data_IF_094442344994
#
_entry.id   IF_094442344994
#
_cell.length_a   1.000
_cell.length_b   1.000
_cell.length_c   1.000
_cell.angle_alpha   90.00
_cell.angle_beta   90.00
_cell.angle_gamma   90.00
#
_symmetry.space_group_name_H-M   'P 1'
#
loop_
_entity.id
_entity.type
_entity.pdbx_description
1 polymer ?
#
# COMPACT_ATOMS: atom_id res chain seq x y z
N UNK A 1 -2.04 26.99 10.39
CA UNK A 1 -0.44 25.32 10.91
C UNK A 1 -1.35 24.57 10.56
N UNK A 2 -2.27 23.94 10.67
CA UNK A 2 -2.39 22.30 10.06
C UNK A 2 -2.50 21.90 8.73
N UNK A 3 -2.52 23.10 7.73
CA UNK A 3 -2.06 22.44 6.32
C UNK A 3 -0.51 22.04 6.42
N UNK A 4 0.24 22.81 7.17
CA UNK A 4 1.70 22.75 7.12
C UNK A 4 2.30 21.29 8.04
N UNK A 5 1.50 20.84 8.60
CA UNK A 5 1.56 19.30 9.19
C UNK A 5 1.01 18.72 8.09
N UNK A 6 0.08 18.44 7.81
CA UNK A 6 -0.57 17.90 6.24
C UNK A 6 0.40 17.30 5.56
N UNK A 7 1.12 18.54 4.87
CA UNK A 7 1.72 18.78 4.01
C UNK A 7 3.18 17.51 4.00
N UNK A 8 3.74 17.72 5.67
CA UNK A 8 5.00 16.91 6.22
C UNK A 8 4.52 15.52 6.14
N UNK A 9 3.25 15.21 6.79
CA UNK A 9 2.78 13.72 6.73
C UNK A 9 2.38 13.38 5.64
N UNK A 10 2.26 14.15 4.06
CA UNK A 10 1.86 13.61 3.12
C UNK A 10 3.52 13.37 2.32
N UNK A 11 4.35 14.13 2.62
CA UNK A 11 6.03 14.06 2.26
C UNK A 11 6.37 12.67 2.98
N UNK A 12 6.27 12.00 4.19
CA UNK A 12 6.85 11.36 5.17
C UNK A 12 5.68 9.69 4.37
N UNK A 13 4.89 9.84 4.20
CA UNK A 13 4.11 9.15 3.41
C UNK A 13 4.55 8.47 2.30
N UNK A 14 4.95 9.23 1.33
CA UNK A 14 5.38 9.14 0.07
C UNK A 14 6.72 9.08 0.33
N UNK A 15 7.59 8.96 0.75
CA UNK A 15 9.18 8.72 0.73
C UNK A 15 9.07 7.38 1.12
N UNK A 16 8.38 6.93 3.30
CA UNK A 16 7.71 5.39 2.83
C UNK A 16 7.60 4.75 2.27
N UNK A 17 6.65 5.24 1.12
CA UNK A 17 6.16 4.05 -0.07
C UNK A 17 6.49 3.97 -1.22
N UNK A 18 7.80 5.00 -1.46
CA UNK A 18 8.30 5.05 -2.72
C UNK A 18 10.19 4.37 -1.95
N UNK A 19 10.23 4.50 -1.29
CA UNK A 19 11.72 3.76 -0.70
C UNK A 19 11.39 2.26 0.03
N UNK A 20 10.00 1.67 0.17
CA UNK A 20 9.20 0.71 0.50
C UNK A 20 9.30 -0.10 -0.89
N UNK A 21 8.93 0.43 -1.90
CA UNK A 21 8.96 -0.21 -3.32
C UNK A 21 10.26 -0.49 -3.47
N UNK A 22 11.00 0.35 -3.83
CA UNK A 22 12.33 0.33 -4.36
C UNK A 22 13.02 -0.45 -3.88
N UNK A 23 12.97 -0.87 -2.37
CA UNK A 23 13.35 -1.91 -1.55
C UNK A 23 12.73 -3.47 -1.83
N UNK A 24 11.45 -2.95 -2.23
CA UNK A 24 10.71 -4.36 -2.46
C UNK A 24 11.12 -5.30 -3.74
N UNK A 25 11.65 -4.26 -4.67
CA UNK A 25 12.12 -4.65 -6.01
C UNK A 25 13.37 -4.96 -6.00
N UNK A 26 14.18 -4.15 -5.31
CA UNK A 26 15.95 -4.25 -5.71
C UNK A 26 16.34 -4.68 -4.50
N UNK A 27 15.75 -5.16 -3.57
CA UNK A 27 16.56 -6.25 -2.82
C UNK A 27 16.86 -7.31 -2.79
N UNK A 28 18.04 -8.06 -2.78
CA UNK A 28 18.43 -9.12 -3.61
C UNK A 28 18.51 -10.39 -1.71
N UNK A 29 18.40 -10.19 -1.06
CA UNK A 29 18.07 -10.56 0.19
C UNK A 29 16.60 -11.25 0.49
N UNK A 30 16.33 -12.31 0.15
CA UNK A 30 14.85 -13.50 0.09
C UNK A 30 14.43 -13.53 1.80
N UNK A 31 14.85 -13.20 2.97
CA UNK A 31 14.28 -13.08 4.40
C UNK A 31 14.38 -11.64 3.97
N UNK A 32 15.32 -10.24 3.40
CA UNK A 32 14.68 -9.13 3.79
C UNK A 32 13.64 -8.43 2.89
N UNK A 33 13.81 -9.40 1.39
CA UNK A 33 12.47 -9.21 0.40
C UNK A 33 11.09 -9.43 1.26
N UNK A 34 11.20 -10.52 1.62
CA UNK A 34 9.62 -11.30 2.52
C UNK A 34 9.56 -9.81 3.50
N UNK A 35 10.25 -9.40 4.29
CA UNK A 35 10.10 -8.44 5.37
C UNK A 35 9.20 -7.57 4.92
N UNK A 36 10.46 -6.96 4.26
CA UNK A 36 9.38 -5.19 3.04
C UNK A 36 8.34 -5.58 2.66
N UNK A 37 8.46 -6.96 2.17
CA UNK A 37 7.06 -7.45 1.77
C UNK A 37 5.82 -7.39 2.73
N UNK A 38 6.01 -8.06 3.85
CA UNK A 38 4.67 -7.93 4.88
C UNK A 38 4.32 -6.49 5.48
N UNK A 39 5.49 -5.66 5.50
CA UNK A 39 5.99 -4.51 5.62
C UNK A 39 5.04 -3.30 4.91
N UNK A 40 5.09 -3.57 3.26
CA UNK A 40 4.22 -3.05 2.43
C UNK A 40 2.95 -3.40 2.47
N UNK A 41 2.92 -4.52 2.45
CA UNK A 41 1.11 -4.93 2.78
C UNK A 41 0.59 -4.26 3.90
N UNK A 42 0.79 -4.62 5.07
CA UNK A 42 0.30 -3.51 5.65
C UNK A 42 0.32 -2.37 5.72
N UNK A 43 1.74 -1.38 5.31
CA UNK A 43 1.20 -0.09 5.12
C UNK A 43 0.68 0.46 3.58
N UNK A 44 0.06 -0.56 2.46
CA UNK A 44 -0.90 -0.50 1.65
C UNK A 44 -2.50 -0.38 2.47
N UNK A 45 -2.61 -1.30 3.65
CA UNK A 45 -4.02 -1.16 4.00
C UNK A 45 -4.08 -0.25 4.88
N UNK A 46 -3.15 0.47 5.72
CA UNK A 46 -3.09 1.95 6.11
C UNK A 46 -3.24 3.10 5.60
N UNK A 47 -2.97 3.13 4.48
CA UNK A 47 -2.93 4.06 3.47
C UNK A 47 -4.61 4.06 3.06
N UNK A 48 -5.00 2.91 2.91
CA UNK A 48 -6.59 2.67 2.26
C UNK A 48 -7.33 3.14 3.62
N UNK A 49 -7.08 2.56 4.52
CA UNK A 49 -7.81 3.11 5.80
C UNK A 49 -7.74 4.60 6.05
N UNK A 50 -6.58 4.77 5.63
CA UNK A 50 -6.45 7.24 5.89
C UNK A 50 -7.50 7.50 4.50
N UNK A 51 -7.29 6.86 3.57
CA UNK A 51 -8.48 7.31 2.03
C UNK A 51 -9.60 7.26 2.55
N UNK A 52 -9.99 6.13 2.74
CA UNK A 52 -11.37 5.83 3.35
C UNK A 52 -11.96 6.80 4.05
N UNK A 53 -11.55 6.92 5.60
CA UNK A 53 -11.46 7.82 6.45
C UNK A 53 -11.51 9.17 6.22
N UNK A 54 -10.66 9.62 5.23
CA UNK A 54 -10.55 11.29 4.79
C UNK A 54 -11.91 11.46 3.75
N UNK A 55 -12.30 10.61 3.03
CA UNK A 55 -13.92 10.90 2.29
C UNK A 55 -15.27 11.34 3.51
N UNK A 56 -15.89 12.19 3.43
CA UNK A 56 -17.14 12.77 4.49
C UNK A 56 -18.31 11.36 4.35
N UNK A 57 -18.76 10.83 5.06
CA UNK A 57 -19.44 9.69 4.92
C UNK A 57 -20.60 9.15 4.32
N UNK A 58 -21.41 10.10 3.54
CA UNK A 58 -21.59 10.35 2.11
C UNK A 58 -21.25 10.10 0.93
N UNK A 59 -19.64 9.93 0.98
CA UNK A 59 -18.78 9.49 -0.46
C UNK A 59 -18.55 8.06 -0.77
N UNK A 60 -20.12 7.04 -0.40
CA UNK A 60 -19.98 5.59 -0.41
C UNK A 60 -18.95 5.04 -1.19
N UNK A 61 -18.96 5.77 -2.59
CA UNK A 61 -18.48 5.39 -3.84
C UNK A 61 -17.05 5.07 -3.69
N UNK A 62 -16.25 6.57 -3.35
CA UNK A 62 -15.24 6.56 -3.00
C UNK A 62 -14.09 6.08 -2.05
N UNK A 63 -15.27 6.01 -0.72
CA UNK A 63 -14.96 5.14 0.39
C UNK A 63 -14.85 3.34 -0.29
N UNK A 64 -15.73 3.00 -0.80
CA UNK A 64 -15.59 1.66 -1.57
C UNK A 64 -14.45 1.52 -2.25
N UNK A 65 -14.12 1.82 -3.18
CA UNK A 65 -12.34 2.18 -4.02
C UNK A 65 -10.92 2.32 -3.12
N UNK A 66 -11.73 3.23 -1.73
CA UNK A 66 -10.69 2.95 -1.44
C UNK A 66 -10.31 1.99 -0.81
N UNK A 67 -11.29 1.33 0.16
CA UNK A 67 -11.11 -0.02 0.59
C UNK A 67 -10.70 -1.26 -0.41
N UNK A 68 -11.17 -1.17 -1.81
CA UNK A 68 -10.97 -2.20 -2.76
C UNK A 68 -9.24 -1.88 -3.12
N UNK A 69 -8.32 -0.61 -3.57
CA UNK A 69 -7.17 -1.15 -3.14
C UNK A 69 -6.65 -1.36 -1.88
N UNK A 70 -7.00 -1.07 -0.60
CA UNK A 70 -6.63 -1.96 0.84
C UNK A 70 -6.89 -3.85 0.14
N UNK A 71 -7.76 -3.78 -0.22
CA UNK A 71 -8.32 -5.31 -0.37
C UNK A 71 -6.67 -6.44 -1.24
N UNK A 72 -6.30 -5.29 -2.22
CA UNK A 72 -4.96 -5.84 -3.44
C UNK A 72 -4.08 -6.25 -2.16
N UNK A 73 -4.06 -5.40 -0.91
CA UNK A 73 -2.88 -6.13 -0.43
C UNK A 73 -2.97 -7.09 0.48
N UNK A 74 -4.30 -7.42 0.97
CA UNK A 74 -5.01 -8.49 1.59
C UNK A 74 -4.65 -9.80 0.91
N UNK A 75 -5.09 -9.37 -0.55
CA UNK A 75 -4.91 -10.47 -1.59
C UNK A 75 -4.03 -10.94 -1.88
N UNK A 76 -2.63 -10.12 -1.77
CA UNK A 76 -1.49 -10.21 -1.97
C UNK A 76 -0.79 -11.35 -1.05
N UNK A 77 -1.08 -10.78 0.60
CA UNK A 77 -0.76 -11.67 1.47
C UNK A 77 -1.35 -13.45 1.38
N UNK A 78 -2.55 -13.52 1.02
CA UNK A 78 -2.96 -14.63 0.67
C UNK A 78 -2.64 -15.51 -0.49
N UNK A 79 -2.18 -14.99 -1.48
CA UNK A 79 -1.15 -15.25 -2.57
C UNK A 79 0.37 -15.49 -2.31
N UNK A 80 0.74 -14.88 -1.53
CA UNK A 80 2.18 -15.42 -0.70
C UNK A 80 1.86 -16.28 0.06
N UNK A 81 1.14 -16.75 1.04
CA UNK A 81 0.90 -17.27 2.36
C UNK A 81 0.75 -18.82 1.41
N UNK A 82 -0.38 -18.96 0.49
CA UNK A 82 -0.84 -20.20 -0.09
C UNK A 82 0.02 -20.44 -1.31
N UNK A 83 0.76 -19.53 -1.86
CA UNK A 83 1.76 -20.03 -3.05
C UNK A 83 2.87 -20.09 -2.33
N UNK A 84 3.57 -21.52 -3.09
CA UNK A 84 4.55 -22.20 -2.51
C UNK A 84 5.52 -22.13 -4.14
N UNK A 85 5.80 -21.09 -4.77
CA UNK A 85 6.38 -20.53 -6.06
C UNK A 85 6.86 -19.19 -5.85
N UNK A 86 7.50 -19.09 -6.88
CA UNK A 86 8.70 -17.91 -7.27
C UNK A 86 7.98 -16.96 -7.91
N UNK A 87 7.02 -17.67 -8.77
CA UNK A 87 5.78 -16.74 -9.35
C UNK A 87 4.83 -16.14 -8.66
N UNK A 88 4.22 -16.91 -7.55
CA UNK A 88 3.47 -16.63 -6.46
C UNK A 88 4.17 -15.31 -5.98
N UNK A 89 5.26 -15.51 -5.22
CA UNK A 89 5.91 -14.20 -4.52
C UNK A 89 5.93 -13.27 -5.13
N UNK A 90 6.48 -13.16 -6.60
CA UNK A 90 6.90 -12.03 -7.83
C UNK A 90 5.20 -11.44 -8.10
N UNK A 91 3.84 -12.25 -8.24
CA UNK A 91 2.43 -11.51 -8.21
C UNK A 91 1.97 -11.14 -6.78
N UNK A 92 2.58 -11.49 -5.59
CA UNK A 92 2.03 -11.01 -4.68
C UNK A 92 2.64 -9.53 -4.43
N UNK A 93 3.97 -9.71 -4.91
CA UNK A 93 4.66 -8.37 -4.86
C UNK A 93 4.09 -6.99 -5.82
N UNK A 94 3.70 -7.28 -7.18
CA UNK A 94 3.03 -6.68 -7.99
C UNK A 94 1.88 -6.06 -7.10
N UNK A 95 0.63 -6.98 -6.59
CA UNK A 95 -0.42 -6.94 -6.28
C UNK A 95 -0.34 -5.90 -4.91
N UNK A 96 0.93 -6.09 -3.86
CA UNK A 96 1.02 -4.88 -2.74
C UNK A 96 1.95 -3.61 -3.29
N UNK A 97 2.04 -3.48 -4.62
CA UNK A 97 2.87 -2.61 -5.12
C UNK A 97 1.62 -1.54 -5.52
N UNK A 98 0.77 -2.11 -6.24
CA UNK A 98 -0.42 -1.67 -6.95
C UNK A 98 -1.59 -1.00 -5.69
N UNK A 99 -1.74 -1.98 -4.47
CA UNK A 99 -2.32 -1.49 -3.64
C UNK A 99 -1.62 -0.17 -3.29
N UNK A 100 -0.39 -0.12 -2.91
CA UNK A 100 -0.03 1.23 -1.84
C UNK A 100 0.31 2.25 -2.96
N UNK A 101 0.31 2.16 -4.53
CA UNK A 101 0.87 3.07 -5.52
C UNK A 101 -1.11 3.73 -5.82
N UNK A 102 -1.77 2.76 -5.54
CA UNK A 102 -3.24 3.55 -6.11
C UNK A 102 -3.72 4.13 -4.74
N UNK A 103 -3.10 3.38 -3.72
CA UNK A 103 -4.05 4.31 -2.75
C UNK A 103 -3.12 5.19 -2.15
N UNK A 104 -2.08 5.60 -3.09
CA UNK A 104 -0.98 6.85 -2.56
C UNK A 104 -1.69 8.24 -3.79
N UNK A 105 -2.38 7.40 -4.60
CA UNK A 105 -2.63 8.23 -5.70
C UNK A 105 -3.91 8.78 -5.29
N UNK A 106 -4.79 7.91 -5.00
CA UNK A 106 -6.23 8.34 -4.32
C UNK A 106 -6.12 9.54 -2.94
N UNK A 107 -4.88 8.78 -2.10
CA UNK A 107 -4.97 10.02 -0.95
C UNK A 107 -4.45 11.35 -1.53
N UNK A 108 -3.41 11.94 -2.75
CA UNK A 108 -3.54 12.93 -3.35
C UNK A 108 -4.67 13.48 -3.97
N UNK A 109 -5.79 13.07 -4.17
CA UNK A 109 -6.62 13.20 -5.13
C UNK A 109 -7.79 13.90 -4.39
N UNK A 110 -7.30 13.66 -3.17
CA UNK A 110 -8.70 14.09 -2.47
C UNK A 110 -8.58 15.24 -1.70
#
# INVERSE_FOLDING_TARGET
>A
MALGLLLVLFMVMSIISVMGLVFLFLLKGEKGQKAVFYFMAVWGMVIAWMTADSYPTNYIKEQLIAWAFGALAVIALLVQICGKSERSFLTAKVLVAASVVLGMVALFVI
#
